data_IF_126036484371
#
_entry.id   IF_126036484371
#
_cell.length_a   1.000
_cell.length_b   1.000
_cell.length_c   1.000
_cell.angle_alpha   90.00
_cell.angle_beta   90.00
_cell.angle_gamma   90.00
#
_symmetry.space_group_name_H-M   'P 1'
#
loop_
_entity.id
_entity.type
_entity.pdbx_description
1 polymer ?
#
# COMPACT_ATOMS: atom_id res chain seq x y z
N UNK A 1 -23.77 -14.59 11.95
CA UNK A 1 -23.32 -13.39 12.20
C UNK A 1 -22.70 -13.07 13.35
N UNK A 2 -21.62 -12.57 13.30
CA UNK A 2 -20.18 -12.42 14.69
C UNK A 2 -21.02 -12.46 15.77
N UNK A 3 -20.56 -13.30 16.86
CA UNK A 3 -21.05 -12.94 18.31
C UNK A 3 -19.60 -12.46 18.99
N UNK A 4 -19.58 -11.68 18.82
CA UNK A 4 -18.00 -10.70 20.11
C UNK A 4 -18.77 -9.65 20.04
N UNK A 5 -18.05 -8.97 21.53
CA UNK A 5 -18.47 -8.03 21.96
C UNK A 5 -17.58 -6.93 21.25
N UNK A 6 -17.85 -5.34 21.42
CA UNK A 6 -16.45 -4.36 21.09
C UNK A 6 -15.42 -4.32 21.65
N UNK A 7 -15.44 -5.01 23.25
CA UNK A 7 -14.32 -5.14 23.98
C UNK A 7 -13.57 -6.72 23.44
N UNK A 8 -14.26 -7.75 23.33
CA UNK A 8 -13.70 -8.94 22.33
C UNK A 8 -12.85 -8.29 21.46
N UNK A 9 -13.54 -7.49 20.52
CA UNK A 9 -13.08 -7.11 19.42
C UNK A 9 -11.59 -6.19 19.15
N UNK A 10 -11.92 -5.25 20.18
CA UNK A 10 -10.54 -4.55 20.39
C UNK A 10 -9.42 -5.67 20.91
N UNK A 11 -9.91 -6.59 21.68
CA UNK A 11 -8.61 -7.10 22.34
C UNK A 11 -7.92 -8.06 21.42
N UNK A 12 -8.93 -8.22 20.66
CA UNK A 12 -8.35 -9.11 19.15
C UNK A 12 -7.43 -8.18 18.07
N UNK A 13 -7.96 -7.47 17.97
CA UNK A 13 -7.81 -6.38 17.15
C UNK A 13 -6.00 -5.74 18.14
N UNK A 14 -5.41 -5.88 19.18
CA UNK A 14 -4.73 -5.66 19.62
C UNK A 14 -3.73 -6.33 20.20
N UNK A 15 -4.45 -7.63 20.28
CA UNK A 15 -3.36 -9.03 20.48
C UNK A 15 -2.63 -9.58 19.12
N UNK A 16 -3.29 -9.54 17.85
CA UNK A 16 -3.60 -9.63 16.46
C UNK A 16 -2.64 -8.89 15.51
N UNK A 17 -3.28 -7.59 15.74
CA UNK A 17 -2.44 -6.62 14.75
C UNK A 17 -2.54 -5.32 15.59
N UNK A 18 -1.17 -5.71 16.09
CA UNK A 18 -1.19 -4.21 17.31
C UNK A 18 -1.14 -2.78 16.62
N UNK A 19 -0.07 -3.00 15.35
CA UNK A 19 0.09 -2.19 14.46
C UNK A 19 -0.75 -1.25 13.65
N UNK A 20 -2.15 -1.84 13.54
CA UNK A 20 -2.87 -0.82 12.85
C UNK A 20 -3.51 -0.26 13.66
N UNK A 21 -4.02 0.90 12.81
CA UNK A 21 -4.48 2.34 12.95
C UNK A 21 -5.59 2.54 12.57
N UNK A 22 -6.19 2.13 13.98
CA UNK A 22 -8.27 1.97 13.69
C UNK A 22 -8.40 3.61 14.33
N UNK A 23 -9.06 3.75 13.50
CA UNK A 23 -10.03 5.51 13.87
C UNK A 23 -11.11 5.16 14.58
N UNK A 24 -11.57 4.46 14.59
CA UNK A 24 -13.54 3.95 15.03
C UNK A 24 -13.46 2.72 14.54
N UNK A 25 -14.45 2.45 15.95
CA UNK A 25 -15.35 0.77 15.61
C UNK A 25 -16.89 1.29 15.90
N UNK A 26 -17.52 1.39 15.22
CA UNK A 26 -18.90 1.55 15.09
C UNK A 26 -19.66 0.06 15.16
N UNK A 27 -20.72 0.01 15.87
CA UNK A 27 -21.28 -1.34 16.10
C UNK A 27 -23.24 -1.17 15.68
N UNK A 28 -23.31 -1.58 14.68
CA UNK A 28 -24.83 -1.74 14.65
C UNK A 28 -25.69 -2.35 14.81
N UNK A 29 -27.02 -1.60 15.17
CA UNK A 29 -28.24 -1.91 15.93
C UNK A 29 -28.31 -3.80 15.45
N UNK A 30 -27.82 -4.07 14.56
CA UNK A 30 -27.45 -5.71 13.52
C UNK A 30 -26.84 -6.91 14.33
N UNK A 31 -25.74 -5.96 14.99
CA UNK A 31 -25.06 -6.71 15.30
C UNK A 31 -23.67 -6.50 14.87
N UNK A 32 -23.87 -5.85 13.56
CA UNK A 32 -22.65 -5.69 12.96
C UNK A 32 -21.19 -4.82 13.05
N UNK A 33 -20.29 -4.89 12.65
CA UNK A 33 -18.98 -3.83 13.39
C UNK A 33 -18.61 -3.21 12.22
N UNK A 34 -18.65 -2.15 12.14
CA UNK A 34 -17.86 -1.63 10.95
C UNK A 34 -16.33 -0.63 11.64
N UNK A 35 -15.60 -1.38 10.73
CA UNK A 35 -14.10 -0.60 11.23
C UNK A 35 -13.27 0.39 10.45
N UNK A 36 -13.15 1.34 10.98
CA UNK A 36 -12.69 2.62 10.28
C UNK A 36 -11.61 2.71 10.38
N UNK A 37 -10.20 1.95 9.32
CA UNK A 37 -9.19 2.00 9.58
C UNK A 37 -8.16 3.62 9.04
N UNK A 38 -7.64 4.09 9.45
CA UNK A 38 -6.89 5.17 9.61
C UNK A 38 -5.89 5.79 8.07
N UNK A 39 -5.51 4.39 7.86
CA UNK A 39 -4.91 4.76 6.50
C UNK A 39 -4.97 3.34 5.38
N UNK A 40 -4.47 3.26 4.18
CA UNK A 40 -4.76 1.95 3.65
C UNK A 40 -4.04 0.87 4.12
N UNK A 41 -3.00 1.09 4.83
CA UNK A 41 -1.84 0.02 4.86
C UNK A 41 -2.72 -1.26 6.11
N UNK A 42 -3.01 -0.34 7.46
CA UNK A 42 -3.99 -0.80 8.10
C UNK A 42 -5.44 -1.47 7.73
N UNK A 43 -6.17 -0.55 6.47
CA UNK A 43 -7.11 -1.06 6.03
C UNK A 43 -6.94 -2.35 4.93
N UNK A 44 -5.85 -2.60 4.53
CA UNK A 44 -5.62 -4.02 3.56
C UNK A 44 -5.10 -5.17 4.74
N UNK A 45 -3.85 -4.42 5.95
CA UNK A 45 -4.34 -5.87 6.83
C UNK A 45 -5.67 -6.23 7.17
N UNK A 46 -6.36 -5.31 7.68
CA UNK A 46 -7.90 -5.68 8.22
C UNK A 46 -8.52 -6.63 7.17
N UNK A 47 -8.26 -6.19 5.77
CA UNK A 47 -9.09 -6.77 4.72
C UNK A 47 -8.51 -8.34 4.01
N UNK A 48 -6.94 -8.66 4.79
CA UNK A 48 -6.54 -9.97 4.40
C UNK A 48 -6.57 -11.20 5.28
N UNK A 49 -6.29 -10.24 6.33
CA UNK A 49 -5.40 -11.37 7.78
C UNK A 49 -6.84 -11.41 8.84
N UNK A 50 -8.14 -10.22 8.92
CA UNK A 50 -8.79 -10.49 10.06
C UNK A 50 -10.02 -11.15 10.26
N UNK A 51 -10.48 -11.99 8.66
CA UNK A 51 -11.12 -12.89 8.76
C UNK A 51 -10.67 -14.03 9.18
N UNK A 52 -9.28 -14.22 9.12
CA UNK A 52 -8.62 -15.78 9.71
C UNK A 52 -8.58 -15.35 11.48
N UNK A 53 -7.97 -14.73 11.57
CA UNK A 53 -7.79 -13.95 13.15
C UNK A 53 -9.45 -14.48 13.52
N UNK A 54 -10.37 -14.03 13.05
CA UNK A 54 -11.83 -14.07 13.53
C UNK A 54 -12.00 -15.79 13.55
N UNK A 55 -11.81 -16.69 12.81
CA UNK A 55 -12.04 -17.74 12.27
C UNK A 55 -11.27 -18.69 13.44
N UNK A 56 -10.16 -18.22 13.50
CA UNK A 56 -9.64 -19.05 14.48
C UNK A 56 -9.84 -18.73 15.80
N UNK A 57 -10.65 -17.74 16.31
CA UNK A 57 -10.81 -17.13 17.25
C UNK A 57 -12.42 -17.10 17.41
N UNK A 58 -13.25 -19.12 16.87
CA UNK A 58 -14.51 -19.41 16.69
C UNK A 58 -15.55 -18.72 16.37
N UNK A 59 -15.24 -17.10 15.28
CA UNK A 59 -15.83 -17.04 14.41
C UNK A 59 -16.00 -17.37 13.03
N UNK A 60 -16.10 -18.46 12.89
CA UNK A 60 -15.57 -18.89 11.24
C UNK A 60 -16.70 -18.37 10.63
N UNK A 61 -18.08 -18.24 10.89
CA UNK A 61 -19.10 -17.37 9.97
C UNK A 61 -18.72 -16.05 9.59
N UNK A 62 -17.38 -15.30 10.36
CA UNK A 62 -17.83 -13.68 10.13
C UNK A 62 -17.10 -13.48 8.66
N UNK A 63 -17.75 -12.32 8.42
CA UNK A 63 -17.22 -11.78 7.09
C UNK A 63 -16.96 -10.92 6.80
N UNK A 64 -16.03 -10.17 6.63
CA UNK A 64 -15.78 -8.60 5.83
C UNK A 64 -15.98 -8.23 4.78
N UNK A 65 -16.79 -6.81 5.15
CA UNK A 65 -17.39 -6.24 3.76
C UNK A 65 -16.72 -5.16 3.32
N UNK A 66 -16.48 -5.16 2.38
CA UNK A 66 -16.07 -3.64 1.76
C UNK A 66 -16.81 -2.93 0.96
N UNK A 67 -17.38 -1.46 0.83
CA UNK A 67 -18.07 -1.19 0.11
C UNK A 67 -17.42 -1.26 -1.18
N UNK A 68 -18.30 -1.33 -2.62
CA UNK A 68 -17.55 -1.33 -3.91
C UNK A 68 -17.02 -0.20 -3.99
N UNK A 69 -17.03 1.16 -3.57
CA UNK A 69 -15.92 2.32 -3.56
C UNK A 69 -14.97 2.42 -3.06
N UNK A 70 -14.84 1.39 -2.11
CA UNK A 70 -13.28 1.18 -1.68
C UNK A 70 -12.57 0.06 -2.36
N UNK A 71 -13.16 -0.30 -3.43
CA UNK A 71 -12.24 -2.29 -3.75
C UNK A 71 -11.22 -1.50 -4.86
N UNK A 72 -10.61 -0.64 -4.75
CA UNK A 72 -9.35 -0.14 -5.39
C UNK A 72 -8.07 0.58 -4.88
N UNK A 73 -8.54 0.69 -3.64
CA UNK A 73 -7.22 1.10 -2.85
C UNK A 73 -6.03 0.38 -3.39
N UNK A 74 -5.32 0.74 -4.23
CA UNK A 74 -4.02 0.08 -4.70
C UNK A 74 -2.75 0.28 -3.56
N UNK A 75 -2.76 -0.73 -2.87
CA UNK A 75 -1.08 -0.35 -2.03
C UNK A 75 -0.10 0.31 -2.98
N UNK A 76 0.38 1.39 -2.46
CA UNK A 76 1.01 1.62 -2.85
C UNK A 76 2.91 2.10 -2.32
N UNK A 77 2.88 1.42 -0.94
CA UNK A 77 4.38 1.35 0.03
C UNK A 77 4.77 0.68 -0.78
N UNK A 78 5.16 -0.01 -1.68
CA UNK A 78 6.54 -0.51 -2.27
C UNK A 78 6.52 0.74 -3.92
N UNK A 79 5.80 1.97 -3.70
CA UNK A 79 5.61 2.10 -4.94
C UNK A 79 6.84 3.73 -5.25
N UNK A 80 7.31 3.50 -5.55
CA UNK A 80 7.99 5.78 -6.07
C UNK A 80 8.06 6.33 -7.20
N UNK A 81 8.19 7.40 -7.41
CA UNK A 81 8.26 8.00 -8.81
C UNK A 81 9.52 8.88 -8.88
N UNK A 82 10.25 8.48 -9.80
CA UNK A 82 10.58 9.62 -10.03
C UNK A 82 10.72 11.03 -11.74
N UNK A 83 11.19 12.19 -11.36
CA UNK A 83 10.58 13.25 -12.57
C UNK A 83 11.63 13.71 -13.19
N UNK A 84 11.59 14.17 -14.25
CA UNK A 84 12.24 14.59 -15.11
C UNK A 84 13.92 14.04 -15.70
N UNK A 85 13.55 12.39 -15.67
CA UNK A 85 14.15 11.74 -16.25
C UNK A 85 14.07 11.26 -17.85
N UNK A 86 15.69 11.48 -18.51
CA UNK A 86 15.87 12.02 -19.84
C UNK A 86 14.66 10.85 -20.38
N UNK A 87 13.98 10.98 -21.81
CA UNK A 87 13.33 10.19 -22.43
C UNK A 87 14.27 9.17 -23.12
N UNK A 88 15.57 9.81 -23.30
CA UNK A 88 17.07 8.71 -24.05
C UNK A 88 17.60 7.47 -23.22
N UNK A 89 17.18 7.80 -21.87
CA UNK A 89 17.43 6.92 -20.89
C UNK A 89 16.22 5.47 -20.79
N UNK A 90 16.90 4.57 -20.90
CA UNK A 90 15.78 3.48 -21.26
C UNK A 90 15.99 2.39 -20.12
N UNK A 91 14.70 2.19 -19.80
CA UNK A 91 14.12 1.33 -18.52
C UNK A 91 14.92 0.06 -18.04
N UNK A 92 14.92 -0.40 -18.42
CA UNK A 92 16.54 -1.24 -18.76
C UNK A 92 17.39 -1.04 -18.09
N UNK A 93 18.11 0.60 -18.53
CA UNK A 93 19.39 0.76 -17.96
C UNK A 93 19.13 1.73 -16.40
N UNK A 94 18.00 2.17 -16.49
CA UNK A 94 17.54 2.09 -15.20
C UNK A 94 17.54 1.08 -14.04
N UNK A 95 17.05 0.09 -14.73
CA UNK A 95 16.59 -1.36 -13.81
C UNK A 95 18.18 -1.84 -13.44
N UNK A 96 19.30 -1.52 -14.27
CA UNK A 96 20.71 -1.95 -14.01
C UNK A 96 21.01 -1.41 -12.93
N UNK A 97 21.08 0.24 -13.13
CA UNK A 97 21.25 0.94 -11.96
C UNK A 97 20.60 0.96 -10.53
N UNK A 98 19.66 0.84 -10.75
CA UNK A 98 19.13 0.29 -9.39
C UNK A 98 19.25 -0.97 -8.94
N UNK A 99 19.37 -2.25 -9.45
CA UNK A 99 20.20 -3.55 -8.88
C UNK A 99 21.68 -3.92 -8.69
N UNK A 100 22.74 -2.35 -9.36
CA UNK A 100 23.64 -2.46 -9.14
C UNK A 100 23.92 -1.66 -6.88
N UNK A 101 23.27 -0.53 -7.04
CA UNK A 101 23.56 -0.02 -5.78
C UNK A 101 23.03 -1.24 -4.65
N UNK A 102 21.80 -2.92 -5.41
CA UNK A 102 21.51 -3.73 -4.10
C UNK A 102 20.43 -3.20 -3.70
N UNK A 103 20.01 -2.38 -4.49
CA UNK A 103 17.66 -2.54 -4.59
C UNK A 103 17.32 -3.60 -5.01
N UNK A 104 16.23 -3.92 -4.21
CA UNK A 104 15.11 -5.27 -4.92
C UNK A 104 14.27 -4.59 -5.49
N UNK A 105 14.58 -4.32 -7.02
CA UNK A 105 13.57 -3.55 -8.29
C UNK A 105 12.53 -4.92 -8.61
N UNK A 106 11.25 -4.67 -8.53
CA UNK A 106 10.00 -5.78 -9.33
C UNK A 106 10.00 -4.72 -10.88
N UNK A 107 9.70 -3.77 -10.67
CA UNK A 107 9.19 -3.17 -11.85
C UNK A 107 9.55 -1.99 -12.17
N UNK A 108 10.37 -1.59 -13.40
CA UNK A 108 10.93 -0.18 -13.89
C UNK A 108 9.73 0.13 -14.81
N UNK A 109 8.79 1.21 -14.93
CA UNK A 109 8.04 1.52 -16.22
C UNK A 109 8.10 3.02 -16.04
N UNK A 110 8.27 3.32 -17.41
CA UNK A 110 7.53 4.98 -18.12
C UNK A 110 6.60 5.49 -17.89
N UNK A 111 5.85 6.36 -17.16
CA UNK A 111 4.34 6.85 -17.48
C UNK A 111 4.12 7.35 -18.85
N UNK A 112 3.30 7.58 -19.53
CA UNK A 112 2.62 7.77 -20.62
C UNK A 112 1.82 9.15 -20.29
N UNK A 113 1.96 10.14 -21.04
CA UNK A 113 0.80 11.29 -20.72
C UNK A 113 -0.28 10.96 -20.49
N UNK A 114 -1.26 11.16 -20.21
CA UNK A 114 -3.38 10.95 -20.23
C UNK A 114 -3.59 10.55 -21.55
N UNK A 115 -3.00 10.95 -22.87
CA UNK A 115 -3.56 10.71 -24.27
C UNK A 115 -2.93 8.88 -24.33
N UNK A 116 -2.28 8.41 -23.32
CA UNK A 116 -1.76 7.21 -23.37
C UNK A 116 -0.42 7.12 -24.87
N UNK A 117 -0.06 8.04 -25.97
CA UNK A 117 0.57 8.40 -27.35
C UNK A 117 1.58 8.93 -27.04
N UNK A 118 1.93 9.29 -25.62
CA UNK A 118 3.94 9.84 -25.63
C UNK A 118 4.06 9.19 -23.51
N UNK A 119 5.74 8.88 -23.96
CA UNK A 119 6.16 8.29 -23.12
C UNK A 119 6.81 10.24 -22.24
N UNK A 120 6.61 10.01 -20.56
CA UNK A 120 6.98 11.28 -20.16
C UNK A 120 8.15 10.84 -19.54
N UNK A 121 8.96 12.14 -18.94
CA UNK A 121 9.77 12.27 -18.13
C UNK A 121 10.12 11.66 -16.83
N UNK A 122 8.40 10.85 -16.62
CA UNK A 122 8.38 10.06 -14.99
C UNK A 122 8.61 8.72 -15.15
N UNK A 123 8.97 8.21 -14.12
CA UNK A 123 9.24 6.75 -14.31
C UNK A 123 8.50 6.20 -12.57
N UNK A 124 8.14 5.55 -13.41
CA UNK A 124 7.64 4.35 -11.49
C UNK A 124 8.45 3.29 -11.65
N UNK A 125 8.71 3.37 -10.15
CA UNK A 125 9.59 2.19 -9.60
C UNK A 125 8.71 1.19 -8.65
N UNK A 126 8.49 0.24 -9.12
CA UNK A 126 8.25 -0.95 -8.18
C UNK A 126 9.00 -2.01 -7.55
N UNK A 127 8.74 -1.82 -5.90
CA UNK A 127 9.79 -2.56 -5.17
C UNK A 127 9.38 -3.75 -4.60
N UNK A 128 10.46 -4.75 -4.48
CA UNK A 128 10.02 -5.72 -3.59
C UNK A 128 9.42 -5.66 -2.37
N UNK A 129 9.93 -4.96 -1.33
CA UNK A 129 8.94 -3.97 -0.35
C UNK A 129 9.25 -2.56 0.44
N UNK A 130 8.65 -1.97 1.00
CA UNK A 130 8.89 -0.60 1.21
C UNK A 130 10.13 -0.51 2.11
N UNK A 131 11.06 -1.40 2.57
CA UNK A 131 12.57 -0.89 3.02
C UNK A 131 13.65 -0.69 1.49
N UNK A 132 13.28 -1.14 1.18
CA UNK A 132 13.77 -0.66 -0.56
C UNK A 132 13.21 0.40 -1.13
N UNK A 133 12.11 0.41 -1.12
CA UNK A 133 11.34 1.70 -1.38
C UNK A 133 12.21 2.98 -0.86
N UNK A 134 11.45 3.06 1.02
CA UNK A 134 12.29 4.08 1.07
C UNK A 134 13.96 4.40 1.19
N UNK A 135 14.92 3.18 1.09
CA UNK A 135 15.86 3.85 1.35
C UNK A 135 16.33 4.19 -0.47
N UNK A 136 15.96 3.83 -1.17
CA UNK A 136 15.68 4.87 -2.40
C UNK A 136 15.33 6.07 -2.61
N UNK A 137 13.96 6.22 -1.72
CA UNK A 137 13.60 7.63 -1.67
C UNK A 137 14.71 8.58 -0.99
N UNK A 138 15.78 7.66 -0.46
CA UNK A 138 16.69 8.78 0.76
C UNK A 138 17.50 8.57 0.23
N UNK A 139 17.81 7.82 -1.04
CA UNK A 139 19.23 8.10 -2.08
C UNK A 139 19.02 8.32 -3.38
N UNK A 140 17.66 8.28 -3.85
CA UNK A 140 17.40 8.98 -4.93
C UNK A 140 17.83 7.88 -6.19
N UNK A 141 17.44 8.27 -7.73
CA UNK A 141 18.45 7.54 -8.52
C UNK A 141 19.40 8.54 -8.99
N UNK A 142 20.35 7.52 -9.52
CA UNK A 142 21.45 7.70 -10.43
C UNK A 142 21.86 7.18 -11.42
N UNK A 143 21.91 7.78 -12.59
CA UNK A 143 21.78 6.59 -14.02
C UNK A 143 23.26 8.03 -14.64
N UNK A 144 23.90 7.32 -14.85
CA UNK A 144 25.04 8.56 -16.46
C UNK A 144 25.61 9.12 -15.88
N UNK A 145 26.18 9.63 -14.39
CA UNK A 145 26.39 10.85 -13.93
C UNK A 145 25.01 11.70 -13.52
N UNK A 146 23.68 11.27 -13.44
CA UNK A 146 23.00 12.26 -13.06
C UNK A 146 22.10 11.80 -12.15
N UNK A 147 22.05 12.68 -11.24
CA UNK A 147 21.02 12.19 -10.36
C UNK A 147 19.29 12.96 -9.90
N UNK A 148 18.39 12.51 -9.65
CA UNK A 148 17.18 12.43 -9.38
C UNK A 148 16.66 12.23 -8.37
N UNK A 149 15.66 12.88 -8.32
CA UNK A 149 15.24 13.17 -6.84
C UNK A 149 13.99 12.17 -7.48
N UNK A 150 13.52 11.28 -5.87
CA UNK A 150 12.55 10.07 -5.78
C UNK A 150 11.89 10.58 -4.47
N UNK A 151 9.99 10.21 -5.35
CA UNK A 151 9.43 10.83 -4.45
C UNK A 151 8.59 9.50 -4.26
N UNK A 152 7.99 9.03 -3.14
CA UNK A 152 7.00 7.98 -2.24
C UNK A 152 5.66 8.31 -3.01
N UNK A 153 4.84 7.05 -3.62
CA UNK A 153 3.92 7.39 -4.45
C UNK A 153 2.61 7.83 -3.34
N UNK A 154 1.58 8.83 -3.46
CA UNK A 154 1.31 8.99 -2.59
C UNK A 154 0.21 8.50 -2.00
N UNK A 155 0.18 7.92 -0.74
CA UNK A 155 -0.93 7.79 -0.42
C UNK A 155 -2.13 7.85 -0.09
N UNK A 156 -3.35 7.49 0.23
CA UNK A 156 -4.12 8.31 0.70
C UNK A 156 -5.05 8.05 2.04
N UNK A 157 -4.58 9.00 2.36
CA UNK A 157 -4.59 9.17 3.93
C UNK A 157 -6.02 9.20 4.48
N UNK A 158 -7.06 9.42 3.63
CA UNK A 158 -8.35 9.32 4.12
C UNK A 158 -8.92 8.33 4.94
N UNK A 159 -9.77 8.08 5.89
CA UNK A 159 -10.15 6.91 6.55
C UNK A 159 -10.84 5.89 5.61
N UNK A 160 -10.39 4.71 6.04
CA UNK A 160 -10.88 3.88 4.69
C UNK A 160 -11.99 2.73 5.70
N UNK A 161 -13.46 2.26 4.91
CA UNK A 161 -14.81 1.58 6.22
C UNK A 161 -14.37 0.20 5.86
N UNK A 162 -14.11 -0.72 6.39
CA UNK A 162 -14.08 -2.43 6.02
C UNK A 162 -15.21 -2.71 7.46
#
# INVERSE_FOLDING_TARGET
GVKISKLQLDDLLKQHLNDIKIRDIQLSRSGSFTLYASDVSSFNRLLNEFTIILAANGQQEAKIFVPRSIQRIKDTEMVAFVKRVDLEIPDNRITEALTKVGLDVVNVTRLNRKDGNMPTSTIKITFKDANNRNTFIHTGLQVDSMHFNAEAASQNKKPVQC
#
